data_IF_365074676117
#
_entry.id   IF_365074676117
#
_cell.length_a   1.000
_cell.length_b   1.000
_cell.length_c   1.000
_cell.angle_alpha   90.00
_cell.angle_beta   90.00
_cell.angle_gamma   90.00
#
_symmetry.space_group_name_H-M   'P 1'
#
loop_
_entity.id
_entity.type
_entity.pdbx_description
1 polymer ?
#
# COMPACT_ATOMS: atom_id res chain seq x y z
N UNK A 1 10.18 -45.76 12.85
CA UNK A 1 10.55 -44.19 12.08
C UNK A 1 9.35 -43.55 11.65
N UNK A 2 8.18 -42.98 12.64
CA UNK A 2 6.95 -42.32 11.92
C UNK A 2 7.32 -41.05 11.28
N UNK A 3 7.35 -41.03 9.64
CA UNK A 3 7.11 -40.28 9.04
C UNK A 3 6.54 -39.36 9.07
N UNK A 4 6.52 -37.79 10.15
CA UNK A 4 5.36 -37.23 10.15
C UNK A 4 5.89 -35.77 8.86
N UNK A 5 5.22 -36.04 7.65
CA UNK A 5 5.08 -35.45 7.12
C UNK A 5 4.25 -34.21 7.12
N UNK A 6 4.73 -32.94 7.48
CA UNK A 6 3.85 -31.80 7.96
C UNK A 6 3.07 -31.76 6.97
N UNK A 7 2.10 -31.99 7.39
CA UNK A 7 0.62 -31.58 6.30
C UNK A 7 0.73 -30.32 6.37
N UNK A 8 0.53 -29.81 5.06
CA UNK A 8 1.28 -28.15 4.40
C UNK A 8 -0.25 -27.94 4.74
N UNK A 9 -0.96 -27.61 5.87
CA UNK A 9 -2.32 -27.03 6.34
C UNK A 9 -2.68 -26.03 5.45
N UNK A 10 -3.81 -25.99 4.27
CA UNK A 10 -3.89 -25.36 3.09
C UNK A 10 -4.71 -24.09 4.16
N UNK A 11 -4.76 -22.73 3.50
CA UNK A 11 -5.30 -21.96 3.76
C UNK A 11 -6.38 -21.76 3.49
N UNK A 12 -7.56 -21.49 4.26
CA UNK A 12 -9.09 -21.84 4.01
C UNK A 12 -9.12 -20.37 3.71
N UNK A 13 -9.90 -20.21 2.47
CA UNK A 13 -10.10 -19.13 1.39
C UNK A 13 -11.05 -18.33 2.00
N UNK A 14 -11.76 -18.18 3.18
CA UNK A 14 -12.36 -17.07 3.96
C UNK A 14 -11.15 -16.57 4.75
N UNK A 15 -10.53 -17.13 5.43
CA UNK A 15 -8.75 -16.51 6.12
C UNK A 15 -8.43 -15.68 4.74
N UNK A 16 -7.90 -16.40 3.67
CA UNK A 16 -7.59 -15.39 2.60
C UNK A 16 -7.64 -14.18 1.99
N UNK A 17 -9.89 -14.47 2.16
CA UNK A 17 -10.02 -12.51 2.31
C UNK A 17 -10.30 -12.18 3.10
N UNK A 18 -10.24 -12.53 4.36
CA UNK A 18 -10.11 -11.48 5.71
C UNK A 18 -8.66 -11.12 5.79
N UNK A 19 -8.09 -11.67 5.33
CA UNK A 19 -6.35 -11.22 5.63
C UNK A 19 -6.40 -9.97 4.41
N UNK A 20 -6.41 -10.25 3.44
CA UNK A 20 -6.92 -9.43 1.96
C UNK A 20 -7.66 -8.24 2.22
N UNK A 21 -8.96 -8.46 2.62
CA UNK A 21 -9.61 -7.37 2.96
C UNK A 21 -8.99 -6.21 4.33
N UNK A 22 -8.04 -6.56 5.20
CA UNK A 22 -7.07 -5.45 5.95
C UNK A 22 -5.85 -4.66 5.03
N UNK A 23 -5.95 -5.09 3.74
CA UNK A 23 -5.13 -3.85 3.07
C UNK A 23 -6.19 -2.84 2.53
N UNK A 24 -7.23 -3.27 2.02
CA UNK A 24 -8.11 -2.35 1.43
C UNK A 24 -8.04 -1.41 2.17
N UNK A 25 -8.34 -1.40 3.34
CA UNK A 25 -8.29 0.11 4.36
C UNK A 25 -7.27 1.18 4.05
N UNK A 26 -5.68 0.44 4.28
CA UNK A 26 -4.64 1.43 3.89
C UNK A 26 -4.44 1.76 2.79
N UNK A 27 -5.12 1.30 1.60
CA UNK A 27 -4.79 1.11 -0.03
C UNK A 27 -5.61 2.30 -0.47
N UNK A 28 -7.09 2.51 0.88
CA UNK A 28 -7.94 3.59 0.02
C UNK A 28 -7.04 5.08 0.72
N UNK A 29 -6.93 5.20 1.61
CA UNK A 29 -6.93 6.31 2.47
C UNK A 29 -6.04 6.90 1.67
N UNK A 30 -4.44 5.83 1.52
CA UNK A 30 -3.15 5.70 0.94
C UNK A 30 -3.07 6.50 -0.42
N UNK A 31 -3.77 6.05 -1.07
CA UNK A 31 -4.16 6.80 -2.71
C UNK A 31 -4.91 7.81 -2.70
N UNK A 32 -5.68 8.20 -1.87
CA UNK A 32 -6.85 9.48 -1.92
C UNK A 32 -5.48 10.14 -1.60
N UNK A 33 -4.37 10.02 -0.19
CA UNK A 33 -3.78 11.00 0.22
C UNK A 33 -2.56 11.52 -1.15
N UNK A 34 -2.42 10.45 -1.46
CA UNK A 34 -1.16 10.77 -2.76
C UNK A 34 -1.51 11.63 -4.15
N UNK A 35 -2.83 11.19 -4.38
CA UNK A 35 -3.71 12.02 -5.42
C UNK A 35 -3.84 13.65 -5.25
N UNK A 36 -4.71 13.35 -3.88
CA UNK A 36 -5.45 14.68 -3.45
C UNK A 36 -5.06 15.02 -2.27
N UNK A 37 -3.97 14.84 -1.71
CA UNK A 37 -3.47 15.77 -0.84
C UNK A 37 -2.83 17.38 -1.32
N UNK A 38 -2.09 16.95 -2.28
CA UNK A 38 -1.05 18.43 -2.78
C UNK A 38 -1.92 19.38 -2.89
N UNK A 39 -2.70 18.83 -4.12
CA UNK A 39 -4.49 19.31 -4.24
C UNK A 39 -4.85 20.21 -3.24
N UNK A 40 -5.06 19.46 -2.19
CA UNK A 40 -6.11 19.94 -1.57
C UNK A 40 -5.22 21.74 -0.56
N UNK A 41 -4.34 20.94 -0.04
CA UNK A 41 -3.41 22.07 0.25
C UNK A 41 -3.34 23.19 -0.02
N UNK A 42 -3.09 22.90 -1.49
CA UNK A 42 -2.83 24.05 -2.57
C UNK A 42 -3.82 25.15 -3.01
N UNK A 43 -5.15 24.63 -3.36
CA UNK A 43 -6.23 24.90 -3.56
C UNK A 43 -7.24 25.32 -3.43
N UNK A 44 -7.30 24.02 -2.03
CA UNK A 44 -8.44 24.40 -1.14
C UNK A 44 -8.17 25.01 0.44
N UNK A 45 -6.64 24.72 0.51
CA UNK A 45 -6.53 25.29 2.27
C UNK A 45 -5.78 26.55 1.72
N UNK A 46 -5.51 26.75 0.23
CA UNK A 46 -5.06 27.90 0.09
C UNK A 46 -3.27 28.43 0.49
N UNK A 47 -2.33 26.94 0.93
CA UNK A 47 -0.98 27.03 1.62
C UNK A 47 -0.33 27.20 0.04
N UNK A 48 0.57 28.26 -0.43
CA UNK A 48 1.95 28.24 -1.05
C UNK A 48 2.20 26.51 -1.67
N UNK A 49 2.65 26.37 -2.60
CA UNK A 49 2.71 24.89 -2.82
C UNK A 49 4.21 24.24 -2.47
N UNK A 50 5.27 25.61 -1.98
CA UNK A 50 6.32 24.97 -1.43
C UNK A 50 6.06 24.99 -0.05
N UNK A 51 5.24 25.19 0.52
CA UNK A 51 4.82 25.15 2.32
C UNK A 51 3.91 23.71 1.97
N UNK A 52 3.37 23.66 1.26
CA UNK A 52 2.57 22.41 1.49
C UNK A 52 3.26 21.12 0.74
N UNK A 53 4.63 21.21 -0.37
CA UNK A 53 5.07 20.52 -0.39
C UNK A 53 6.23 20.04 0.70
N UNK A 54 6.50 20.72 1.49
CA UNK A 54 7.24 20.78 3.20
C UNK A 54 6.88 19.74 4.38
N UNK A 55 5.42 20.36 4.40
CA UNK A 55 4.32 19.40 5.36
C UNK A 55 4.46 18.29 4.75
N UNK A 56 4.36 17.70 3.34
CA UNK A 56 4.50 16.34 2.87
C UNK A 56 5.91 15.39 3.29
N UNK A 57 6.57 16.65 3.12
CA UNK A 57 8.26 16.11 3.01
C UNK A 57 8.52 15.56 4.63
N UNK A 58 7.88 16.68 5.46
CA UNK A 58 7.95 16.24 6.81
C UNK A 58 7.58 15.09 7.64
N UNK A 59 6.26 14.77 7.10
CA UNK A 59 5.39 13.92 7.10
C UNK A 59 6.12 12.15 7.08
N UNK A 60 6.67 12.34 5.66
CA UNK A 60 8.14 11.21 5.24
C UNK A 60 8.87 10.90 5.76
N UNK A 61 9.73 12.05 6.15
CA UNK A 61 11.23 11.70 7.62
C UNK A 61 10.48 11.13 8.58
N UNK A 62 9.19 11.50 9.05
CA UNK A 62 8.67 11.29 9.93
C UNK A 62 8.42 9.55 10.07
N UNK A 63 7.47 9.19 9.00
CA UNK A 63 7.42 7.88 8.80
C UNK A 63 8.78 6.80 8.26
N UNK A 64 9.94 7.61 7.88
CA UNK A 64 10.85 6.92 7.85
C UNK A 64 11.70 6.48 9.57
N UNK A 65 11.19 7.47 10.22
CA UNK A 65 11.94 7.11 11.85
C UNK A 65 10.30 6.81 12.47
N UNK A 66 9.29 6.66 12.66
CA UNK A 66 8.45 5.84 13.32
C UNK A 66 8.50 4.01 12.94
N UNK A 67 9.06 3.62 11.28
CA UNK A 67 8.67 2.49 11.05
C UNK A 67 9.86 1.52 11.97
N UNK A 68 10.84 1.81 12.06
CA UNK A 68 11.83 1.08 13.19
C UNK A 68 10.99 0.55 14.54
N UNK A 69 11.09 1.88 14.80
CA UNK A 69 10.21 2.26 16.10
C UNK A 69 9.08 1.22 16.24
N UNK A 70 8.35 1.14 15.85
CA UNK A 70 6.73 0.62 15.96
C UNK A 70 7.22 -0.77 15.74
N UNK A 71 8.03 -1.08 14.72
CA UNK A 71 8.07 -2.63 14.11
C UNK A 71 8.65 -3.00 15.76
N UNK A 72 10.15 -2.40 16.46
CA UNK A 72 10.22 -3.00 17.45
C UNK A 72 9.14 -3.02 18.68
N UNK A 73 8.82 -2.38 18.81
CA UNK A 73 7.38 -2.18 19.48
C UNK A 73 6.41 -3.28 19.53
N UNK A 74 6.35 -3.04 17.78
CA UNK A 74 5.22 -4.78 17.82
C UNK A 74 5.44 -6.26 17.90
N UNK A 75 6.85 -6.36 18.05
CA UNK A 75 7.52 -7.66 18.07
C UNK A 75 7.70 -7.75 19.32
N UNK A 76 7.64 -6.95 20.16
CA UNK A 76 8.24 -7.41 21.64
C UNK A 76 6.71 -7.24 22.67
N UNK A 77 5.60 -7.17 21.87
CA UNK A 77 4.14 -6.61 22.70
C UNK A 77 3.71 -8.04 22.83
N UNK A 78 3.45 -8.51 24.40
CA UNK A 78 3.03 -9.78 25.02
C UNK A 78 1.43 -9.27 25.15
N UNK A 79 0.24 -9.88 24.50
CA UNK A 79 -1.26 -9.88 24.53
C UNK A 79 -1.88 -11.03 24.28
N UNK A 80 -3.09 -10.86 24.68
CA UNK A 80 -3.82 -12.55 25.23
C UNK A 80 -4.46 -12.27 23.51
N UNK A 81 -4.38 -11.63 22.76
CA UNK A 81 -4.94 -11.65 21.41
C UNK A 81 -3.67 -12.00 20.55
N UNK A 82 -2.76 -11.93 20.84
CA UNK A 82 -1.61 -12.15 19.90
C UNK A 82 -0.65 -11.02 20.02
N UNK A 83 0.87 -10.93 19.65
CA UNK A 83 1.25 -9.62 19.21
C UNK A 83 0.92 -8.46 18.33
N UNK A 84 0.42 -8.75 17.04
CA UNK A 84 0.28 -7.78 16.29
C UNK A 84 -1.14 -7.28 15.95
N UNK A 85 -1.80 -7.94 16.43
CA UNK A 85 -3.39 -7.77 16.53
C UNK A 85 -3.73 -6.43 17.71
N UNK A 86 -3.21 -6.32 18.99
CA UNK A 86 -3.45 -5.07 19.95
C UNK A 86 -3.52 -3.60 18.95
N UNK A 87 -2.16 -3.60 18.04
CA UNK A 87 -1.07 -2.63 18.27
C UNK A 87 -2.45 -2.39 16.19
N UNK A 88 -3.16 -2.92 15.57
CA UNK A 88 -3.73 -2.77 14.56
C UNK A 88 -5.42 -2.45 14.80
N UNK A 89 -5.85 -2.87 15.79
CA UNK A 89 -7.63 -2.89 16.98
C UNK A 89 -7.24 -1.30 17.18
N UNK A 90 -6.71 -1.10 18.11
CA UNK A 90 -6.10 0.44 18.66
C UNK A 90 -5.75 0.89 17.72
N UNK A 91 -4.80 1.08 16.70
CA UNK A 91 -4.41 2.00 16.25
C UNK A 91 -5.52 2.10 14.61
N UNK A 92 -6.56 1.17 14.68
CA UNK A 92 -7.12 1.64 13.47
C UNK A 92 -8.40 2.78 13.79
N UNK A 93 -8.94 2.72 15.10
CA UNK A 93 -9.37 4.18 15.14
C UNK A 93 -8.91 4.99 15.40
N UNK A 94 -7.43 6.02 15.80
CA UNK A 94 -6.52 6.68 15.00
C UNK A 94 -6.46 7.09 14.28
N UNK A 95 -6.10 6.20 13.04
CA UNK A 95 -6.19 5.98 11.48
C UNK A 95 -7.24 6.45 10.95
N UNK A 96 -8.58 6.16 11.12
CA UNK A 96 -9.54 6.56 10.70
C UNK A 96 -9.93 8.74 11.00
N UNK A 97 -9.48 8.71 12.39
CA UNK A 97 -10.03 10.16 12.60
C UNK A 97 -8.62 11.09 11.83
N UNK A 98 -7.52 10.61 12.55
CA UNK A 98 -6.58 11.56 11.95
C UNK A 98 -6.97 11.75 9.98
N UNK A 99 -7.05 10.51 10.10
CA UNK A 99 -7.55 11.01 8.37
C UNK A 99 -8.57 12.03 7.85
N UNK A 100 -9.59 11.87 8.44
CA UNK A 100 -11.16 12.56 8.83
C UNK A 100 -10.31 13.85 8.90
N UNK A 101 -9.22 14.52 10.09
CA UNK A 101 -9.04 15.91 10.34
C UNK A 101 -8.43 16.24 9.19
N UNK A 102 -7.25 15.57 8.70
CA UNK A 102 -6.56 16.14 7.31
C UNK A 102 -7.38 16.97 6.50
N UNK A 103 -8.67 16.85 6.73
CA UNK A 103 -9.38 17.30 5.50
C UNK A 103 -10.08 18.51 5.95
N UNK A 104 -10.34 18.80 7.04
CA UNK A 104 -10.57 19.92 7.83
C UNK A 104 -9.73 21.43 7.39
N UNK A 105 -10.28 22.35 7.34
CA UNK A 105 -9.70 23.64 7.18
C UNK A 105 -10.02 24.61 8.72
N UNK A 106 -9.24 24.32 9.65
CA UNK A 106 -9.48 25.25 10.86
C UNK A 106 -9.15 26.12 11.21
N UNK A 107 -8.30 27.28 10.19
CA UNK A 107 -8.58 28.44 10.40
C UNK A 107 -7.91 28.97 8.85
N UNK A 108 -7.67 30.33 8.53
CA UNK A 108 -7.49 31.19 7.86
C UNK A 108 -6.25 31.45 7.96
N UNK A 109 -5.14 31.27 8.81
CA UNK A 109 -3.86 31.85 9.32
C UNK A 109 -3.10 31.17 8.32
N UNK A 110 -1.81 31.30 7.52
CA UNK A 110 -0.97 30.27 7.42
C UNK A 110 -0.23 29.49 8.41
N UNK A 111 0.16 30.67 9.03
CA UNK A 111 1.11 29.96 10.26
C UNK A 111 0.70 28.69 11.04
N UNK A 112 -0.41 28.92 11.29
CA UNK A 112 -1.58 27.65 11.78
C UNK A 112 -1.51 26.60 11.13
N UNK A 113 -2.27 26.87 9.80
CA UNK A 113 -2.34 25.79 8.91
C UNK A 113 -1.60 24.79 8.92
N UNK A 114 -0.26 25.74 8.80
CA UNK A 114 1.07 24.57 8.91
C UNK A 114 1.22 23.97 9.52
N UNK A 115 1.26 24.69 10.90
CA UNK A 115 2.09 23.33 12.21
C UNK A 115 0.93 23.00 12.58
N UNK A 116 -0.66 23.12 12.36
CA UNK A 116 -1.92 22.05 11.91
C UNK A 116 -1.70 20.94 11.21
N UNK A 117 -1.48 21.11 9.68
CA UNK A 117 -0.54 19.79 8.70
C UNK A 117 0.30 19.69 9.08
N UNK A 118 1.01 19.58 9.90
CA UNK A 118 2.62 19.08 10.20
C UNK A 118 2.50 17.74 11.55
N UNK A 119 1.91 18.54 12.37
CA UNK A 119 1.28 17.94 13.32
C UNK A 119 -0.01 16.58 12.92
N UNK A 120 -1.18 16.83 12.13
CA UNK A 120 -2.30 15.94 11.67
C UNK A 120 -0.86 15.10 10.72
N UNK A 121 0.29 15.33 10.05
CA UNK A 121 0.51 14.56 9.60
C UNK A 121 1.68 13.43 10.08
N UNK A 122 2.17 13.94 11.02
CA UNK A 122 3.05 13.45 12.03
C UNK A 122 2.46 12.01 12.35
N UNK A 123 1.24 12.42 13.34
CA UNK A 123 0.36 11.58 14.11
C UNK A 123 -0.40 10.78 13.31
N UNK A 124 -1.01 10.88 11.57
CA UNK A 124 -1.47 10.30 10.78
C UNK A 124 -0.29 9.10 10.10
N UNK A 125 0.55 9.00 10.00
CA UNK A 125 1.71 8.32 9.76
C UNK A 125 1.63 7.27 10.68
N UNK A 126 1.95 7.88 11.94
CA UNK A 126 2.22 7.07 13.47
C UNK A 126 0.82 5.95 12.88
N UNK A 127 0.11 6.58 13.01
CA UNK A 127 -1.23 5.70 13.12
C UNK A 127 -1.23 4.44 12.19
N UNK A 128 -0.75 5.16 11.30
CA UNK A 128 -0.87 4.44 9.55
C UNK A 128 0.03 2.94 10.02
N UNK A 129 1.35 3.15 10.09
CA UNK A 129 2.55 2.47 10.67
C UNK A 129 1.84 1.54 11.75
N UNK A 130 1.14 1.80 12.59
CA UNK A 130 0.99 0.81 13.74
C UNK A 130 0.08 0.03 13.28
N UNK A 131 -0.88 0.37 12.26
CA UNK A 131 -1.63 -0.93 11.84
C UNK A 131 -0.63 -1.70 10.48
N UNK A 132 -0.61 -0.97 9.60
CA UNK A 132 0.37 -1.25 8.05
C UNK A 132 1.05 -2.12 8.59
N UNK A 133 2.18 -2.03 9.50
CA UNK A 133 3.53 -2.55 9.82
C UNK A 133 3.19 -3.99 10.34
N UNK A 134 2.33 -4.44 11.37
CA UNK A 134 1.75 -5.41 12.06
C UNK A 134 0.85 -6.22 11.03
N UNK A 135 0.48 -5.32 10.57
CA UNK A 135 -0.47 -6.19 9.38
C UNK A 135 0.33 -7.16 8.18
N UNK A 136 1.34 -6.03 7.33
CA UNK A 136 2.50 -6.82 6.68
C UNK A 136 3.41 -7.68 7.45
N UNK A 137 3.29 -7.84 8.59
CA UNK A 137 4.02 -8.74 9.03
C UNK A 137 3.46 -9.77 9.86
N UNK A 138 2.03 -10.50 9.39
CA UNK A 138 1.87 -11.45 9.78
C UNK A 138 1.53 -12.37 8.58
N UNK A 139 1.59 -12.28 7.34
CA UNK A 139 2.03 -12.97 6.47
C UNK A 139 2.72 -14.35 6.76
N UNK A 140 3.82 -14.11 7.44
CA UNK A 140 4.67 -15.53 8.16
C UNK A 140 4.04 -16.37 9.27
N UNK A 141 3.27 -14.97 10.04
CA UNK A 141 2.52 -16.32 11.03
C UNK A 141 1.65 -17.08 10.97
N UNK A 142 0.96 -16.70 9.86
CA UNK A 142 -0.19 -17.19 9.14
C UNK A 142 0.04 -18.46 8.11
N UNK A 143 1.22 -18.77 7.46
CA UNK A 143 1.27 -20.09 7.09
C UNK A 143 3.15 -19.71 6.82
N UNK A 144 3.27 -20.71 7.44
CA UNK A 144 5.50 -21.34 7.00
C UNK A 144 5.22 -21.97 5.09
N UNK A 145 4.29 -22.26 4.56
CA UNK A 145 4.35 -22.81 2.89
C UNK A 145 4.43 -21.36 2.84
N UNK A 146 5.56 -21.43 1.33
CA UNK A 146 5.97 -20.93 0.78
C UNK A 146 4.92 -20.29 -0.77
N UNK A 147 4.61 -21.46 -1.30
CA UNK A 147 2.94 -21.42 -2.08
C UNK A 147 2.02 -20.82 -1.62
N UNK A 148 1.43 -20.91 -0.25
CA UNK A 148 0.66 -20.50 0.36
C UNK A 148 1.03 -18.88 0.33
N UNK A 149 2.20 -18.83 1.15
CA UNK A 149 2.54 -17.28 1.39
C UNK A 149 2.92 -16.38 0.09
N UNK A 150 2.28 -16.88 -0.94
CA UNK A 150 2.99 -16.07 -2.13
C UNK A 150 1.40 -16.14 -3.03
N UNK A 151 0.51 -16.92 -2.64
CA UNK A 151 -1.28 -16.67 -2.43
C UNK A 151 -1.74 -15.88 -1.42
N UNK A 152 -1.24 -15.94 -0.54
CA UNK A 152 -1.58 -14.60 0.80
C UNK A 152 -1.43 -13.04 -0.50
N UNK A 153 -0.43 -13.41 -0.31
CA UNK A 153 0.07 -11.72 -0.66
C UNK A 153 -0.48 -11.46 -2.11
N UNK A 154 -0.91 -12.50 -3.03
CA UNK A 154 -1.50 -12.35 -4.34
C UNK A 154 -2.78 -11.53 -3.87
N UNK A 155 -3.84 -12.42 -2.91
CA UNK A 155 -4.90 -11.82 -2.45
C UNK A 155 -4.68 -10.35 -1.69
N UNK A 156 -3.47 -10.20 -0.41
CA UNK A 156 -3.41 -8.60 -0.45
C UNK A 156 -3.35 -7.18 -1.10
N UNK A 157 -2.31 -8.13 -1.93
CA UNK A 157 -2.23 -6.94 -3.18
C UNK A 157 -3.62 -6.83 -4.04
N UNK A 158 -4.17 -8.06 -4.48
CA UNK A 158 -5.63 -7.78 -5.53
C UNK A 158 -6.55 -6.90 -4.17
N UNK A 159 -6.60 -6.85 -3.15
CA UNK A 159 -7.37 -6.34 -2.34
C UNK A 159 -6.74 -4.32 -2.05
N UNK A 160 -5.56 -4.62 -2.22
CA UNK A 160 -4.88 -2.89 -2.09
C UNK A 160 -4.99 -2.98 -3.53
N UNK A 161 -5.03 -2.92 -4.73
CA UNK A 161 -5.14 -2.53 -5.89
C UNK A 161 -6.79 -2.05 -6.04
N UNK A 162 -7.50 -2.49 -5.48
CA UNK A 162 -8.93 -3.08 -5.55
C UNK A 162 -9.34 -1.51 -5.27
N UNK A 163 -9.05 -1.82 -3.46
CA UNK A 163 -9.01 -0.34 -2.59
C UNK A 163 -8.36 1.08 -3.35
N UNK A 164 -7.61 0.52 -4.22
CA UNK A 164 -7.15 2.03 -4.92
C UNK A 164 -8.01 2.70 -5.81
N UNK A 165 -8.51 1.36 -7.10
CA UNK A 165 -9.51 1.92 -7.63
C UNK A 165 -11.03 2.32 -7.04
N UNK A 166 -11.38 1.60 -5.90
CA UNK A 166 -12.52 2.24 -5.40
C UNK A 166 -12.26 3.87 -4.91
N UNK A 167 -11.03 3.99 -4.19
CA UNK A 167 -10.93 5.64 -4.31
C UNK A 167 -10.80 6.65 -4.88
N UNK A 168 -10.79 6.07 -6.04
CA UNK A 168 -10.91 7.20 -7.38
C UNK A 168 -12.24 6.92 -7.81
N UNK A 169 -12.90 5.70 -7.85
CA UNK A 169 -14.49 5.69 -8.40
C UNK A 169 -15.43 6.28 -6.85
N UNK A 170 -14.73 6.58 -5.85
CA UNK A 170 -15.74 6.70 -4.36
C UNK A 170 -15.18 8.81 -4.88
N UNK A 171 -14.12 9.24 -5.40
CA UNK A 171 -13.73 10.45 -5.29
C UNK A 171 -14.38 10.94 -6.11
N UNK A 172 -14.72 10.24 -7.51
CA UNK A 172 -15.71 10.76 -8.77
C UNK A 172 -16.80 10.75 -8.30
N UNK A 173 -16.89 10.12 -7.83
CA UNK A 173 -18.87 10.50 -7.25
C UNK A 173 -19.04 11.32 -6.38
N UNK A 174 -18.36 11.59 -5.41
CA UNK A 174 -18.19 12.54 -4.59
C UNK A 174 -18.49 13.26 -5.04
N UNK A 175 -17.10 13.92 -5.75
CA UNK A 175 -17.06 15.57 -6.60
C UNK A 175 -18.23 15.47 -7.89
N UNK A 176 -18.72 14.66 -8.92
CA UNK A 176 -19.74 15.00 -9.05
C UNK A 176 -21.42 15.31 -8.61
N UNK A 177 -20.99 14.72 -7.04
CA UNK A 177 -22.24 15.29 -6.22
C UNK A 177 -22.42 16.43 -5.88
N UNK A 178 -21.51 17.00 -5.55
CA UNK A 178 -21.01 18.19 -4.71
C UNK A 178 -20.06 19.40 -5.72
N UNK A 179 -20.18 19.72 -6.91
CA UNK A 179 -19.49 20.08 -8.19
C UNK A 179 -19.14 21.83 -7.18
N UNK A 180 -19.97 22.60 -6.54
CA UNK A 180 -19.92 23.64 -6.24
C UNK A 180 -18.97 24.15 -4.76
N UNK A 181 -18.56 22.93 -3.89
CA UNK A 181 -18.01 23.38 -2.84
C UNK A 181 -17.52 22.68 -2.29
N UNK A 182 -15.98 22.47 -2.71
CA UNK A 182 -14.81 21.58 -2.67
C UNK A 182 -14.70 21.57 -1.43
N UNK A 183 -14.52 22.23 -0.51
CA UNK A 183 -14.77 21.92 1.30
C UNK A 183 -14.98 21.10 1.62
N UNK A 184 -16.47 21.05 1.21
CA UNK A 184 -17.37 19.75 1.52
C UNK A 184 -16.95 18.05 0.91
N UNK A 185 -16.97 18.23 -0.63
CA UNK A 185 -16.11 17.20 -1.74
C UNK A 185 -15.05 16.42 -0.84
N UNK A 186 -13.93 16.89 0.02
CA UNK A 186 -12.94 16.54 0.39
C UNK A 186 -13.35 16.53 2.13
N UNK A 187 -14.12 16.82 3.00
CA UNK A 187 -14.69 16.21 3.97
C UNK A 187 -15.62 15.03 3.87
N UNK A 188 -16.36 14.93 3.01
CA UNK A 188 -17.25 13.79 2.60
C UNK A 188 -16.42 12.51 2.24
N UNK A 189 -15.73 12.71 1.16
CA UNK A 189 -14.67 11.90 1.11
C UNK A 189 -13.67 11.14 2.16
N UNK A 190 -13.25 12.25 3.18
CA UNK A 190 -12.56 11.75 4.40
C UNK A 190 -13.36 11.17 5.01
N UNK A 191 -14.91 11.44 5.65
CA UNK A 191 -15.34 10.15 6.16
C UNK A 191 -15.41 8.91 5.60
N UNK A 192 -16.33 9.33 4.46
CA UNK A 192 -16.62 7.91 3.69
C UNK A 192 -14.91 6.82 3.74
N UNK A 193 -14.26 7.78 3.12
CA UNK A 193 -12.61 6.50 3.00
C UNK A 193 -12.57 6.71 4.35
N UNK A 194 -12.38 7.21 6.18
CA UNK A 194 -12.24 6.63 7.21
C UNK A 194 -12.94 5.48 7.51
N UNK A 195 -14.39 5.56 7.49
CA UNK A 195 -15.22 4.24 7.65
C UNK A 195 -15.06 3.04 7.07
N UNK A 196 -14.87 3.45 5.36
CA UNK A 196 -14.35 2.00 4.86
C UNK A 196 -12.77 1.84 4.95
N UNK A 197 -11.87 2.78 5.70
CA UNK A 197 -10.49 2.39 5.77
C UNK A 197 -10.55 1.73 7.07
N UNK A 198 -11.68 1.78 7.84
CA UNK A 198 -11.48 0.97 9.76
C UNK A 198 -11.99 -0.21 9.54
N UNK A 199 -13.30 -0.19 8.24
CA UNK A 199 -13.92 -1.69 9.30
C UNK A 199 -13.12 -3.18 8.70
N UNK A 200 -12.25 -2.80 7.56
CA UNK A 200 -11.85 -4.26 7.16
C UNK A 200 -10.73 -4.16 8.20
N UNK A 201 -9.91 -3.52 8.62
CA UNK A 201 -8.82 -3.85 9.86
C UNK A 201 -9.62 -5.08 10.89
N UNK A 202 -10.67 -3.94 10.89
CA UNK A 202 -12.17 -5.06 11.91
C UNK A 202 -12.06 -6.63 11.59
N UNK A 203 -12.64 -6.54 10.49
CA UNK A 203 -12.77 -7.95 9.56
C UNK A 203 -11.53 -8.77 9.21
N UNK A 204 -10.21 -8.27 9.32
CA UNK A 204 -9.35 -8.96 9.39
C UNK A 204 -8.67 -9.10 10.94
N UNK A 205 -8.90 -8.82 11.46
CA UNK A 205 -8.88 -9.02 12.90
C UNK A 205 -9.69 -10.23 13.12
N UNK A 206 -11.16 -10.21 13.04
CA UNK A 206 -11.75 -11.46 12.89
C UNK A 206 -11.76 -12.56 12.49
N UNK A 207 -11.22 -12.00 11.31
CA UNK A 207 -10.77 -13.49 10.58
C UNK A 207 -10.04 -14.17 10.72
N UNK A 208 -9.06 -13.90 11.01
CA UNK A 208 -7.40 -14.32 11.08
C UNK A 208 -7.34 -14.84 12.32
N UNK A 209 -7.62 -13.97 13.55
CA UNK A 209 -7.40 -14.07 15.18
C UNK A 209 -7.35 -15.40 15.77
N UNK A 210 -8.25 -16.23 14.99
CA UNK A 210 -8.48 -17.68 15.73
C UNK A 210 -7.45 -18.47 15.07
N UNK A 211 -6.37 -18.61 13.99
CA UNK A 211 -5.66 -18.90 13.49
C UNK A 211 -3.82 -18.67 13.89
N UNK A 212 -4.00 -17.61 14.38
CA UNK A 212 -2.71 -17.00 14.49
C UNK A 212 -2.77 -17.19 15.81
N UNK A 213 -3.61 -17.24 16.53
CA UNK A 213 -3.73 -18.08 18.28
C UNK A 213 -2.68 -19.35 18.37
N UNK A 214 -3.79 -19.89 17.36
CA UNK A 214 -3.00 -21.36 17.36
C UNK A 214 -1.58 -21.70 16.84
N UNK A 215 -1.28 -20.76 15.89
CA UNK A 215 0.34 -20.94 15.37
C UNK A 215 1.49 -19.93 16.41
N UNK A 216 1.16 -18.97 17.12
CA UNK A 216 1.95 -17.98 17.89
C UNK A 216 1.77 -19.43 19.34
N UNK A 217 0.93 -20.29 19.61
CA UNK A 217 0.81 -21.02 20.68
C UNK A 217 2.14 -22.36 20.57
N UNK A 218 2.11 -22.68 19.53
CA UNK A 218 3.42 -23.71 18.66
C UNK A 218 4.63 -23.09 18.68
N UNK A 219 4.34 -21.56 18.81
CA UNK A 219 5.88 -21.29 18.01
C UNK A 219 6.89 -20.62 19.72
N UNK A 220 6.15 -20.40 20.90
CA UNK A 220 6.56 -19.94 22.30
C UNK A 220 7.33 -21.52 22.53
N UNK A 221 6.63 -22.59 22.25
CA UNK A 221 7.33 -23.67 22.93
C UNK A 221 9.16 -23.86 22.22
N UNK A 222 8.98 -22.85 21.22
CA UNK A 222 10.58 -23.21 20.74
C UNK A 222 11.05 -21.98 21.17
N UNK A 223 11.99 -21.84 21.95
CA UNK A 223 13.28 -20.93 22.16
C UNK A 223 13.09 -19.79 21.21
N UNK A 224 13.00 -18.91 22.04
CA UNK A 224 13.02 -17.60 21.29
C UNK A 224 14.69 -16.90 21.91
N UNK A 225 15.66 -17.52 21.35
CA UNK A 225 16.91 -16.22 21.14
C UNK A 225 17.14 -14.85 20.37
N UNK A 226 16.34 -13.86 21.30
CA UNK A 226 16.20 -13.01 20.73
C UNK A 226 17.58 -11.76 20.64
N UNK A 227 17.82 -12.49 19.49
CA UNK A 227 19.31 -11.85 19.49
C UNK A 227 18.65 -10.17 18.88
N UNK A 228 19.91 -9.27 19.80
CA UNK A 228 20.33 -7.81 19.25
C UNK A 228 19.57 -7.71 17.84
N UNK A 229 18.87 -6.39 18.11
CA UNK A 229 18.36 -5.57 17.09
C UNK A 229 19.31 -5.44 16.57
N UNK A 230 20.34 -4.41 16.84
CA UNK A 230 21.79 -3.93 16.05
C UNK A 230 22.25 -4.95 15.29
N UNK A 231 22.86 -6.64 15.59
CA UNK A 231 22.97 -7.90 15.12
C UNK A 231 21.86 -8.04 14.17
N UNK A 232 20.61 -8.15 14.22
CA UNK A 232 19.66 -8.41 13.14
C UNK A 232 19.76 -7.94 12.12
N UNK A 233 20.11 -6.70 12.35
CA UNK A 233 20.48 -5.04 11.17
C UNK A 233 21.26 -6.11 10.43
N UNK A 234 22.78 -6.07 11.18
CA UNK A 234 23.81 -6.42 10.56
C UNK A 234 24.02 -7.62 10.12
N UNK A 235 23.10 -8.98 10.14
CA UNK A 235 23.31 -10.06 9.74
C UNK A 235 22.73 -9.75 8.21
N UNK A 236 21.04 -9.10 8.53
CA UNK A 236 20.36 -8.67 7.22
C UNK A 236 21.68 -7.43 6.27
N UNK A 237 22.42 -6.38 6.84
CA UNK A 237 23.14 -6.22 5.72
C UNK A 237 24.32 -7.11 5.29
N UNK A 238 24.28 -7.79 6.00
CA UNK A 238 25.08 -8.89 5.80
C UNK A 238 24.84 -9.73 4.17
N UNK A 239 23.81 -10.02 4.13
CA UNK A 239 23.06 -11.04 3.13
C UNK A 239 23.35 -10.02 1.67
N UNK A 240 24.18 -10.39 0.75
CA UNK A 240 24.15 -9.68 -1.10
C UNK A 240 23.24 -9.95 -1.10
N UNK A 241 22.59 -11.21 -1.36
CA UNK A 241 20.84 -11.51 -2.05
C UNK A 241 20.01 -10.87 -1.67
N UNK A 242 19.88 -10.57 -0.31
CA UNK A 242 18.96 -9.95 0.32
C UNK A 242 19.14 -7.76 0.58
N UNK A 243 20.02 -7.41 -0.19
CA UNK A 243 20.42 -6.31 -0.60
C UNK A 243 19.99 -5.82 -2.00
N UNK A 244 20.16 -6.92 -2.84
CA UNK A 244 20.12 -7.04 -4.00
C UNK A 244 18.20 -6.46 -4.15
N UNK A 245 17.58 -7.92 -3.44
CA UNK A 245 16.20 -7.33 -3.38
C UNK A 245 15.76 -6.41 -2.85
N UNK A 246 16.03 -5.86 -1.53
CA UNK A 246 15.68 -4.38 -1.53
C UNK A 246 15.84 -2.98 -2.12
N UNK A 247 17.10 -3.31 -3.53
CA UNK A 247 17.34 -2.67 -4.54
C UNK A 247 15.99 -2.74 -5.61
N UNK A 248 15.75 -3.50 -5.71
CA UNK A 248 14.61 -4.41 -6.42
C UNK A 248 13.59 -3.35 -6.26
N UNK A 249 13.02 -3.59 -4.99
CA UNK A 249 12.17 -2.98 -4.02
C UNK A 249 11.69 -2.08 -4.41
N UNK A 250 12.94 -0.61 -3.87
CA UNK A 250 13.22 0.30 -3.94
C UNK A 250 13.16 1.01 -5.14
N UNK A 251 13.56 0.51 -6.36
CA UNK A 251 13.63 1.04 -7.59
C UNK A 251 12.12 0.49 -8.31
N UNK A 252 11.83 -0.75 -8.28
CA UNK A 252 9.95 -0.76 -8.27
C UNK A 252 8.86 0.37 -7.64
N UNK A 253 9.35 0.71 -6.42
CA UNK A 253 8.04 1.39 -6.02
C UNK A 253 8.53 2.86 -6.07
N UNK A 254 9.85 3.59 -6.61
CA UNK A 254 9.93 4.80 -6.71
C UNK A 254 9.22 4.74 -8.54
N UNK A 255 9.22 4.12 -9.56
CA UNK A 255 8.82 3.74 -10.74
C UNK A 255 7.48 3.85 -10.66
N UNK A 256 6.81 3.16 -9.63
CA UNK A 256 5.11 3.15 -9.27
C UNK A 256 4.78 4.50 -8.88
N UNK A 257 5.56 4.88 -7.77
CA UNK A 257 5.09 6.35 -7.33
C UNK A 257 5.28 7.60 -7.58
N UNK A 258 6.62 7.84 -9.08
CA UNK A 258 6.87 8.55 -10.07
C UNK A 258 5.54 8.55 -10.93
N UNK A 259 5.29 7.25 -11.39
CA UNK A 259 4.37 7.15 -12.41
C UNK A 259 2.74 7.63 -12.14
N UNK A 260 2.63 7.11 -10.96
CA UNK A 260 1.26 7.93 -10.77
C UNK A 260 1.23 9.01 -9.93
N UNK A 261 2.17 9.93 -9.14
CA UNK A 261 1.86 11.44 -9.18
C UNK A 261 2.69 12.41 -10.50
N UNK A 262 2.73 11.52 -11.75
CA UNK A 262 2.80 12.08 -13.35
C UNK A 262 1.52 12.20 -13.89
N UNK A 263 1.55 11.08 -13.76
CA UNK A 263 -0.11 10.97 -14.38
C UNK A 263 -1.00 11.86 -14.72
N UNK A 264 -1.37 12.42 -13.43
CA UNK A 264 -2.72 13.49 -13.99
C UNK A 264 -2.02 15.17 -14.85
N UNK A 265 -0.65 15.13 -14.54
CA UNK A 265 -0.10 16.14 -15.22
C UNK A 265 -0.52 15.97 -16.88
N UNK A 266 0.18 14.93 -16.78
CA UNK A 266 0.42 14.19 -18.46
C UNK A 266 -0.99 13.95 -19.08
N UNK A 267 -1.92 13.77 -18.30
CA UNK A 267 -3.37 14.21 -18.90
C UNK A 267 -3.89 14.59 -19.09
N UNK A 268 -3.96 16.14 -18.15
CA UNK A 268 -4.86 17.27 -18.23
C UNK A 268 -3.50 18.42 -19.04
N UNK A 269 -2.46 17.82 -18.64
CA UNK A 269 -1.93 19.41 -18.94
C UNK A 269 -1.15 19.11 -20.24
N UNK A 270 -0.36 17.63 -20.58
CA UNK A 270 0.23 17.83 -21.71
C UNK A 270 -1.01 17.25 -23.05
N UNK A 271 -1.32 16.17 -22.46
CA UNK A 271 -2.73 16.24 -23.27
C UNK A 271 -3.74 16.82 -23.60
N UNK A 272 -3.95 17.65 -22.82
CA UNK A 272 -4.59 18.86 -22.92
C UNK A 272 -5.94 17.51 -22.66
N UNK A 273 -6.74 17.22 -21.90
CA UNK A 273 -7.88 15.79 -21.77
C UNK A 273 -8.58 16.84 -20.65
N UNK A 274 -10.08 16.71 -20.64
CA UNK A 274 -10.77 16.45 -19.66
C UNK A 274 -10.31 16.15 -18.55
N UNK A 275 -10.69 16.92 -16.86
CA UNK A 275 -9.90 16.51 -15.88
C UNK A 275 -10.82 14.84 -15.35
N UNK A 276 -12.02 14.65 -15.81
CA UNK A 276 -12.74 13.91 -15.71
C UNK A 276 -12.44 11.98 -16.37
N UNK A 277 -11.07 12.61 -17.30
CA UNK A 277 -9.93 11.75 -18.63
C UNK A 277 -9.37 11.16 -17.43
N UNK A 278 -8.46 11.89 -16.51
CA UNK A 278 -8.01 11.33 -15.37
C UNK A 278 -8.25 10.15 -14.72
N UNK A 279 -9.10 10.26 -14.18
CA UNK A 279 -9.66 8.69 -13.03
C UNK A 279 -9.56 7.06 -14.39
N UNK A 280 -9.98 7.82 -15.15
CA UNK A 280 -10.89 6.49 -16.36
C UNK A 280 -9.26 6.27 -16.65
N UNK A 281 -8.01 6.75 -17.47
CA UNK A 281 -6.80 6.36 -17.24
C UNK A 281 -5.68 5.56 -16.10
N UNK A 282 -6.34 5.93 -14.74
CA UNK A 282 -5.62 5.44 -13.96
C UNK A 282 -6.21 4.27 -13.71
N UNK A 283 -7.52 4.19 -14.00
CA UNK A 283 -8.55 2.89 -13.62
C UNK A 283 -8.06 1.74 -14.71
N UNK A 284 -8.03 2.37 -15.75
CA UNK A 284 -7.05 1.24 -16.72
C UNK A 284 -5.91 0.47 -16.60
N UNK A 285 -5.00 1.28 -16.42
CA UNK A 285 -3.71 0.72 -15.30
C UNK A 285 -4.16 0.41 -14.30
N UNK A 286 -4.73 0.17 -13.43
CA UNK A 286 -4.89 -0.36 -12.20
C UNK A 286 -5.90 -1.70 -12.16
N UNK A 287 -7.14 -1.85 -13.26
CA UNK A 287 -7.58 -2.69 -13.72
C UNK A 287 -7.09 -3.87 -14.25
N UNK A 288 -5.98 -3.42 -15.03
CA UNK A 288 -5.31 -4.13 -15.83
C UNK A 288 -4.02 -4.70 -14.76
N UNK A 289 -3.63 -4.13 -14.02
CA UNK A 289 -2.24 -4.53 -12.73
C UNK A 289 -3.02 -5.68 -12.36
N UNK A 290 -4.10 -5.31 -11.77
CA UNK A 290 -5.48 -6.20 -11.10
C UNK A 290 -5.91 -7.83 -11.75
N UNK A 291 -6.13 -7.51 -12.78
CA UNK A 291 -6.06 -8.75 -13.47
C UNK A 291 -4.94 -9.37 -14.17
N UNK A 292 -3.71 -8.38 -14.52
CA UNK A 292 -2.90 -9.44 -14.52
C UNK A 292 -1.81 -9.41 -12.99
N UNK A 293 -2.17 -9.52 -12.17
CA UNK A 293 -1.53 -10.23 -10.95
C UNK A 293 -2.02 -11.17 -11.23
N UNK A 294 -2.76 -11.76 -11.17
CA UNK A 294 -3.54 -12.93 -11.33
C UNK A 294 -2.76 -14.07 -12.14
N UNK A 295 -2.46 -13.79 -13.30
CA UNK A 295 -1.69 -14.23 -14.05
C UNK A 295 -0.55 -14.32 -13.97
N UNK A 296 0.67 -12.92 -13.40
CA UNK A 296 1.89 -12.97 -13.18
C UNK A 296 1.98 -13.95 -12.11
N UNK A 297 1.05 -14.59 -10.97
CA UNK A 297 1.31 -15.18 -10.15
C UNK A 297 1.24 -16.78 -10.36
N UNK A 298 -0.14 -17.32 -11.79
CA UNK A 298 0.67 -18.35 -12.00
C UNK A 298 1.46 -18.08 -13.37
N UNK A 299 2.16 -17.70 -13.65
CA UNK A 299 3.32 -18.07 -14.08
C UNK A 299 4.53 -17.90 -13.80
N UNK A 300 4.78 -16.95 -12.48
CA UNK A 300 6.13 -17.30 -11.56
C UNK A 300 5.96 -18.62 -10.80
N UNK A 301 5.24 -19.41 -10.84
CA UNK A 301 4.82 -20.58 -10.36
C UNK A 301 5.89 -21.47 -11.65
N UNK A 302 5.43 -21.09 -12.67
CA UNK A 302 6.45 -21.66 -14.09
C UNK A 302 7.75 -21.71 -14.10
N UNK A 303 8.06 -20.48 -14.57
CA UNK A 303 8.89 -19.37 -15.11
C UNK A 303 10.16 -19.02 -13.78
N UNK A 304 9.54 -19.14 -12.98
CA UNK A 304 10.51 -18.14 -11.63
C UNK A 304 10.06 -16.77 -11.40
N UNK A 305 10.27 -16.46 -9.80
CA UNK A 305 9.86 -14.99 -9.71
C UNK A 305 10.94 -14.37 -10.77
N UNK A 306 12.44 -14.40 -11.09
CA UNK A 306 13.17 -13.88 -11.70
C UNK A 306 12.50 -13.31 -13.40
N UNK A 307 12.28 -14.53 -13.84
CA UNK A 307 11.77 -14.05 -15.11
C UNK A 307 10.82 -13.12 -15.15
N UNK A 308 9.67 -13.19 -14.60
CA UNK A 308 8.55 -13.09 -14.33
C UNK A 308 8.90 -11.25 -14.33
N UNK A 309 9.92 -10.66 -12.88
CA UNK A 309 10.25 -9.50 -13.02
C UNK A 309 10.88 -8.83 -13.97
N UNK A 310 11.73 -9.62 -15.05
CA UNK A 310 12.34 -8.89 -16.38
C UNK A 310 11.23 -8.90 -17.24
N UNK A 311 10.26 -9.99 -17.36
CA UNK A 311 9.34 -9.61 -18.71
C UNK A 311 8.52 -8.32 -18.18
N UNK A 312 7.79 -8.33 -16.58
CA UNK A 312 7.30 -7.25 -16.60
C UNK A 312 7.65 -5.74 -16.37
N UNK A 313 8.91 -5.46 -16.02
CA UNK A 313 9.86 -4.23 -16.01
C UNK A 313 10.38 -4.43 -17.43
N UNK A 314 10.56 -4.50 -18.54
CA UNK A 314 10.71 -5.02 -19.89
C UNK A 314 9.46 -3.50 -20.74
N UNK A 315 8.47 -4.98 -20.33
CA UNK A 315 6.79 -4.59 -21.13
C UNK A 315 6.48 -2.76 -20.61
N UNK A 316 7.25 -2.31 -18.96
CA UNK A 316 6.87 -1.31 -17.96
C UNK A 316 7.67 -0.36 -19.14
N UNK A 317 8.90 -0.56 -19.17
CA UNK A 317 9.75 0.49 -19.64
C UNK A 317 9.51 0.66 -20.77
N UNK A 318 9.15 -0.23 -22.15
CA UNK A 318 8.33 -0.05 -23.41
C UNK A 318 6.85 1.01 -23.26
N UNK A 319 5.94 0.67 -21.71
CA UNK A 319 5.27 1.65 -22.26
C UNK A 319 5.94 2.83 -21.75
N UNK A 320 6.30 2.98 -20.88
CA UNK A 320 6.80 4.65 -20.74
C UNK A 320 7.73 5.19 -21.69
N UNK A 321 8.29 4.35 -22.19
CA UNK A 321 9.16 4.91 -23.75
C UNK A 321 8.01 5.16 -24.69
N UNK A 322 7.00 4.79 -24.52
CA UNK A 322 6.04 4.75 -25.43
C UNK A 322 5.38 6.03 -25.21
N UNK A 323 4.94 6.03 -23.92
CA UNK A 323 4.07 7.46 -23.48
C UNK A 323 4.58 8.39 -23.67
N UNK A 324 6.06 8.37 -23.75
CA UNK A 324 7.06 9.63 -24.10
C UNK A 324 6.85 10.54 -25.05
N UNK A 325 6.57 9.47 -26.27
CA UNK A 325 6.45 10.39 -27.74
C UNK A 325 5.46 10.15 -27.89
N UNK A 326 4.20 10.33 -27.50
CA UNK A 326 2.83 10.63 -27.64
C UNK A 326 3.00 11.78 -27.42
N UNK A 327 2.44 12.62 -28.53
CA UNK A 327 1.47 13.82 -29.05
C UNK A 327 0.19 14.05 -28.64
N UNK A 328 0.03 15.10 -28.14
CA UNK A 328 -1.73 15.63 -28.06
C UNK A 328 -2.97 14.99 -29.06
N UNK A 329 -3.61 14.59 -28.66
CA UNK A 329 -4.81 13.61 -29.77
C UNK A 329 -4.62 12.77 -29.87
N UNK A 330 -3.32 11.54 -29.75
CA UNK A 330 -3.51 10.12 -29.54
C UNK A 330 -3.99 9.39 -28.54
N UNK A 331 -5.37 9.64 -28.26
CA UNK A 331 -5.98 8.92 -26.99
C UNK A 331 -5.83 7.78 -26.51
N UNK A 332 -6.08 7.06 -27.92
CA UNK A 332 -6.21 5.66 -28.51
C UNK A 332 -4.66 4.94 -28.01
N UNK A 333 -3.61 5.70 -28.49
CA UNK A 333 -2.61 4.98 -28.01
C UNK A 333 -2.27 5.47 -26.69
N UNK A 334 -2.23 6.41 -26.10
CA UNK A 334 -2.64 6.63 -25.13
C UNK A 334 -3.15 5.48 -23.80
N UNK A 335 -4.67 5.18 -24.35
CA UNK A 335 -4.98 3.70 -23.12
C UNK A 335 -4.28 2.67 -23.80
N UNK A 336 -3.92 2.50 -24.74
CA UNK A 336 -3.32 1.41 -25.26
C UNK A 336 -1.94 0.90 -24.47
N UNK A 337 -0.71 2.27 -24.41
CA UNK A 337 0.39 1.70 -23.59
C UNK A 337 0.00 2.46 -21.74
N UNK A 338 -1.06 2.94 -21.45
CA UNK A 338 -1.51 2.51 -20.12
C UNK A 338 -1.64 1.45 -19.53
N UNK A 339 -2.55 0.47 -20.56
CA UNK A 339 -2.95 -0.69 -20.63
C UNK A 339 -1.84 -1.24 -20.15
N UNK A 340 -0.62 -0.99 -20.83
CA UNK A 340 0.24 -1.80 -20.94
C UNK A 340 1.42 -2.00 -19.80
N UNK A 341 1.14 -0.43 -19.41
CA UNK A 341 2.16 -0.21 -18.11
C UNK A 341 1.75 -0.73 -16.73
N UNK A 342 -0.12 -0.96 -16.77
CA UNK A 342 -0.42 -1.99 -16.02
C UNK A 342 0.09 -3.45 -15.85
N UNK A 343 0.23 -4.10 -16.80
CA UNK A 343 1.32 -5.33 -16.58
C UNK A 343 2.51 -5.16 -15.82
N UNK A 344 3.32 -4.48 -16.24
CA UNK A 344 4.13 -4.13 -15.32
C UNK A 344 4.03 -3.52 -14.10
N UNK A 345 3.10 -2.80 -14.05
CA UNK A 345 3.11 -2.71 -12.28
C UNK A 345 2.75 -3.64 -11.63
N UNK A 346 1.95 -4.41 -11.84
CA UNK A 346 1.74 -5.52 -11.42
C UNK A 346 2.72 -6.82 -11.08
N UNK A 347 3.68 -6.90 -11.53
CA UNK A 347 5.18 -7.56 -11.03
C UNK A 347 5.62 -6.40 -10.61
N UNK A 348 5.80 -5.45 -10.27
CA UNK A 348 6.38 -4.73 -9.12
C UNK A 348 5.85 -5.05 -7.99
N UNK A 349 4.69 -4.88 -7.93
CA UNK A 349 3.78 -5.47 -6.78
C UNK A 349 4.04 -7.09 -5.92
N UNK A 350 4.13 -7.42 -7.22
CA UNK A 350 4.38 -9.10 -6.76
C UNK A 350 5.08 -9.63 -6.41
N UNK A 351 6.41 -9.36 -7.47
CA UNK A 351 7.56 -10.27 -7.74
C UNK A 351 8.95 -10.01 -5.89
N UNK A 352 8.87 -8.25 -5.97
CA UNK A 352 10.09 -8.39 -4.54
C UNK A 352 9.08 -9.21 -3.63
N UNK A 353 8.20 -9.44 -3.23
CA UNK A 353 7.30 -9.85 -2.06
C UNK A 353 7.68 -11.25 -2.04
N UNK A 354 7.58 -11.79 -3.10
CA UNK A 354 7.86 -13.69 -3.47
C UNK A 354 9.00 -13.50 -3.17
N UNK A 355 9.76 -12.49 -3.41
CA UNK A 355 11.87 -12.86 -3.14
C UNK A 355 12.30 -12.49 -1.80
N UNK A 356 11.66 -11.99 -1.22
CA UNK A 356 12.11 -11.61 0.38
C UNK A 356 12.29 -12.90 1.13
N UNK A 357 11.83 -14.49 0.83
CA UNK A 357 11.66 -15.67 1.69
C UNK A 357 12.97 -16.27 0.95
N UNK A 358 12.94 -16.24 -0.03
CA UNK A 358 14.04 -16.61 -1.22
C UNK A 358 15.13 -16.78 -0.90
N UNK A 359 15.76 -15.50 0.14
CA UNK A 359 16.78 -14.85 -0.31
C UNK A 359 17.05 -14.91 1.41
N UNK A 360 16.69 -15.27 2.68
CA UNK A 360 16.39 -15.73 4.04
C UNK A 360 16.86 -17.06 4.61
N UNK A 361 15.80 -18.09 3.06
CA UNK A 361 16.65 -19.25 3.25
C UNK A 361 17.69 -19.39 2.30
#
# INVERSE_FOLDING_TARGET
MNNFSPQTEKLNFWTKLAYGAGDLGPAICGNVQVFFLLFFFTNVAGLPAGIAGSILMIGKISDAINDPIIGVMSDRTVHPWGRRYPWMVFGAIPFGILFFLQWIVPSTNQSFLFWYYVIIAILFNIAYTVVNLPYAALTPELTQNYHERTSLNSFRFAFSISGSILSLVLAQLIFSLFPDNPIQQFIVLGIVCAIIGVLPIYWCFLGTRKRTLTANKKQEEGNNANLPIAEQIRVAFSNGPFLFVIGIYLCSWLGVQLTASILPYFVINWMQLPEATFPQVAIAVQGTALTMLFVWSFVSKKLGNKAVYFMGVCLWIIAQGGLFFIQPGQVGLMYSLAIMAGFGVSTAYLVPWSMIPDVID
#
